data_IF_030739001824
#
_entry.id   IF_030739001824
#
_cell.length_a   1.000
_cell.length_b   1.000
_cell.length_c   1.000
_cell.angle_alpha   90.00
_cell.angle_beta   90.00
_cell.angle_gamma   90.00
#
_symmetry.space_group_name_H-M   'P 1'
#
loop_
_entity.id
_entity.type
_entity.pdbx_description
1 polymer ?
#
# COMPACT_ATOMS: atom_id res chain seq x y z
N UNK A 1 -20.55 -11.22 -2.71
CA UNK A 1 -19.25 -11.12 -3.72
C UNK A 1 -17.84 -11.80 -2.77
N UNK A 2 -17.64 -12.71 -3.18
CA UNK A 2 -17.07 -13.49 -2.33
C UNK A 2 -15.75 -13.45 -2.02
N UNK A 3 -14.58 -13.59 -0.65
CA UNK A 3 -13.86 -13.15 -0.49
C UNK A 3 -12.74 -13.29 -1.44
N UNK A 4 -12.57 -14.38 -2.64
CA UNK A 4 -12.00 -14.86 -3.99
C UNK A 4 -10.79 -13.86 -4.10
N UNK A 5 -11.34 -12.80 -4.65
CA UNK A 5 -10.43 -11.32 -4.74
C UNK A 5 -9.54 -10.92 -3.62
N UNK A 6 -9.60 -11.27 -2.07
CA UNK A 6 -8.95 -10.54 -0.83
C UNK A 6 -7.79 -11.73 -1.08
N UNK A 7 -8.44 -13.51 -0.70
CA UNK A 7 -7.22 -13.75 -0.89
C UNK A 7 -6.31 -14.63 -1.80
N UNK A 8 -6.68 -13.75 -2.93
CA UNK A 8 -5.56 -14.08 -4.31
C UNK A 8 -4.80 -12.88 -4.05
N UNK A 9 -5.59 -11.25 -4.01
CA UNK A 9 -4.83 -10.48 -3.19
C UNK A 9 -3.18 -10.75 -2.04
N UNK A 10 -3.49 -11.12 -1.58
CA UNK A 10 -2.91 -11.73 -0.21
C UNK A 10 -2.59 -12.86 -0.15
N UNK A 11 -2.01 -13.52 -1.03
CA UNK A 11 -1.71 -15.21 -1.47
C UNK A 11 0.01 -14.71 -1.25
N UNK A 12 0.27 -15.58 -0.07
CA UNK A 12 2.01 -15.69 0.16
C UNK A 12 2.83 -15.81 -1.26
N UNK A 13 2.58 -16.66 -1.76
CA UNK A 13 2.74 -17.44 -3.12
C UNK A 13 2.63 -16.30 -4.49
N UNK A 14 2.17 -15.33 -4.35
CA UNK A 14 2.23 -14.68 -5.57
C UNK A 14 3.73 -14.03 -6.42
N UNK A 15 3.56 -14.70 -7.78
CA UNK A 15 4.60 -13.94 -7.69
C UNK A 15 5.68 -12.15 -7.77
N UNK A 16 4.30 -11.20 -8.50
CA UNK A 16 4.66 -9.91 -8.33
C UNK A 16 3.92 -9.96 -7.12
N UNK A 17 4.99 -9.25 -5.97
CA UNK A 17 4.12 -8.54 -4.91
C UNK A 17 3.15 -7.82 -4.68
N UNK A 18 2.28 -7.48 -3.83
CA UNK A 18 0.89 -6.55 -3.60
C UNK A 18 1.06 -6.09 -2.60
N UNK A 19 0.91 -4.66 -2.95
CA UNK A 19 0.94 -3.52 -1.58
C UNK A 19 -0.92 -2.67 -1.72
N UNK A 20 -1.12 -2.48 -0.56
CA UNK A 20 -2.00 -1.05 -0.31
C UNK A 20 -1.31 -0.45 0.09
N UNK A 21 -1.29 0.98 -0.91
CA UNK A 21 -1.40 2.12 -0.93
C UNK A 21 -2.57 2.69 -0.23
N UNK A 22 -2.45 3.64 0.83
CA UNK A 22 -3.39 4.86 1.82
C UNK A 22 -2.76 6.38 1.73
N UNK A 23 -3.47 7.13 0.43
CA UNK A 23 -3.24 8.41 0.71
C UNK A 23 -3.99 9.44 1.73
N UNK A 24 -3.32 9.39 2.93
CA UNK A 24 -4.24 10.54 3.62
C UNK A 24 -4.30 12.04 3.00
N UNK A 25 -5.59 12.52 3.02
CA UNK A 25 -5.74 13.89 2.99
C UNK A 25 -5.79 15.10 3.60
N UNK A 26 -5.37 16.02 4.18
CA UNK A 26 -6.04 16.75 5.29
C UNK A 26 -7.52 17.47 4.77
N UNK A 27 -8.33 17.87 5.78
CA UNK A 27 -9.28 18.47 5.34
C UNK A 27 -9.16 19.77 5.18
N UNK A 28 -9.39 20.42 3.71
CA UNK A 28 -9.16 21.53 2.92
C UNK A 28 -8.22 21.80 1.71
N UNK A 29 -7.71 22.78 1.43
CA UNK A 29 -6.16 22.76 0.71
C UNK A 29 -5.10 21.94 1.20
N UNK A 30 -5.21 21.18 0.24
CA UNK A 30 -3.75 19.92 0.40
C UNK A 30 -2.52 20.14 -0.80
N UNK A 31 -2.87 20.96 -1.62
CA UNK A 31 -2.15 21.20 -2.72
C UNK A 31 -2.15 22.27 -3.05
N UNK A 32 -0.56 22.66 -3.11
CA UNK A 32 -0.21 24.15 -3.16
C UNK A 32 0.81 23.96 -4.77
N UNK A 33 0.31 24.52 -5.70
CA UNK A 33 1.01 24.64 -6.98
C UNK A 33 1.30 25.82 -7.94
N UNK A 34 2.76 26.39 -8.16
CA UNK A 34 2.48 27.44 -8.56
C UNK A 34 3.86 27.23 -10.01
N UNK A 35 4.26 28.18 -10.26
CA UNK A 35 5.25 28.10 -11.50
C UNK A 35 7.03 27.08 -10.97
N UNK A 36 7.02 27.33 -9.76
CA UNK A 36 8.02 26.80 -9.13
C UNK A 36 8.06 25.68 -8.19
N UNK A 37 6.71 25.62 -7.73
CA UNK A 37 6.68 24.13 -7.11
C UNK A 37 5.52 23.75 -7.23
N UNK A 38 5.32 22.49 -6.40
CA UNK A 38 4.30 22.01 -6.06
C UNK A 38 4.41 21.15 -4.55
N UNK A 39 3.97 21.34 -3.80
CA UNK A 39 3.37 21.04 -2.26
C UNK A 39 1.93 20.83 -1.66
N UNK A 40 2.16 19.37 -1.36
CA UNK A 40 1.48 18.39 -0.67
C UNK A 40 1.69 18.48 0.62
N UNK A 41 0.10 18.34 1.44
CA UNK A 41 0.17 18.30 2.52
C UNK A 41 -0.28 16.98 3.11
N UNK A 42 0.20 16.23 2.01
CA UNK A 42 -0.65 14.69 2.21
C UNK A 42 0.12 13.77 2.79
N UNK A 43 -0.15 12.85 3.03
CA UNK A 43 0.97 11.69 3.61
C UNK A 43 -0.26 10.44 2.93
N UNK A 44 1.05 9.27 2.55
CA UNK A 44 0.83 7.93 2.06
C UNK A 44 1.35 7.06 3.21
N UNK A 45 0.68 6.06 3.41
CA UNK A 45 1.18 5.00 4.15
C UNK A 45 0.90 3.79 3.54
N UNK A 46 1.97 2.52 3.86
CA UNK A 46 1.56 1.53 2.74
C UNK A 46 1.78 0.28 3.61
N UNK A 47 1.57 -1.30 3.27
CA UNK A 47 1.57 -1.78 3.75
C UNK A 47 1.72 -3.45 2.53
N UNK A 48 2.49 -4.48 3.12
CA UNK A 48 2.69 -5.60 2.01
C UNK A 48 0.93 -6.14 2.31
N UNK A 49 0.19 -7.26 0.85
CA UNK A 49 -0.94 -7.50 1.13
C UNK A 49 -1.15 -8.50 1.73
N UNK A 50 0.55 -9.46 1.70
CA UNK A 50 0.61 -10.59 2.94
C UNK A 50 0.24 -10.41 3.97
N UNK A 51 1.17 -9.32 4.51
CA UNK A 51 0.78 -8.82 6.03
C UNK A 51 -0.88 -8.28 7.11
N UNK A 52 -1.57 -7.93 5.40
CA UNK A 52 -2.89 -8.00 5.85
C UNK A 52 -4.04 -8.97 6.09
N UNK A 53 -3.52 -10.48 6.33
CA UNK A 53 -4.32 -11.21 6.94
C UNK A 53 -4.64 -11.79 6.47
N UNK A 54 -6.06 -12.64 7.04
CA UNK A 54 -7.43 -13.40 6.10
C UNK A 54 -8.41 -12.83 6.43
N UNK A 55 -9.57 -13.43 5.50
CA UNK A 55 -10.95 -12.36 5.29
C UNK A 55 -11.55 -13.61 5.24
N UNK A 56 -12.94 -13.92 6.41
CA UNK A 56 -13.68 -15.01 6.03
C UNK A 56 -14.24 -15.29 5.12
N UNK A 57 -14.60 -16.63 4.81
CA UNK A 57 -15.08 -17.16 3.36
C UNK A 57 -16.35 -16.52 2.97
N UNK A 58 -17.14 -15.65 3.92
CA UNK A 58 -18.17 -15.09 3.85
C UNK A 58 -18.16 -13.48 3.42
N UNK A 59 -17.11 -12.98 4.20
CA UNK A 59 -16.71 -11.53 4.80
C UNK A 59 -16.70 -10.55 3.42
N UNK A 60 -17.41 -9.51 3.15
CA UNK A 60 -17.24 -8.85 2.05
C UNK A 60 -16.60 -8.08 2.12
N UNK A 61 -16.03 -7.16 4.05
CA UNK A 61 -15.09 -6.21 3.75
C UNK A 61 -14.61 -6.58 4.66
N UNK A 62 -12.98 -6.45 5.31
CA UNK A 62 -12.36 -6.44 6.26
C UNK A 62 -11.58 -5.26 6.92
N UNK A 63 -11.52 -4.40 8.25
CA UNK A 63 -10.75 -3.81 8.48
C UNK A 63 -9.29 -3.87 8.54
N UNK A 64 -8.27 -3.07 8.13
CA UNK A 64 -6.60 -3.74 8.63
C UNK A 64 -5.99 -2.39 8.90
N UNK A 65 -5.17 -2.81 9.57
CA UNK A 65 -4.66 -1.59 10.25
C UNK A 65 -2.94 -1.60 9.66
N UNK A 66 -3.02 0.03 9.37
CA UNK A 66 -1.56 0.22 8.32
C UNK A 66 -0.86 0.88 9.62
N UNK A 67 0.44 0.17 9.86
CA UNK A 67 0.86 0.92 10.41
C UNK A 67 1.70 2.42 10.30
N UNK A 68 1.46 3.68 11.25
CA UNK A 68 2.17 4.95 10.88
C UNK A 68 3.68 5.14 11.03
N UNK A 69 4.86 3.58 10.86
CA UNK A 69 6.29 3.61 10.74
C UNK A 69 5.99 2.98 9.04
N UNK A 70 5.20 2.45 8.28
CA UNK A 70 5.15 2.75 7.13
C UNK A 70 5.14 3.53 6.53
N UNK A 71 5.47 4.97 6.48
CA UNK A 71 5.21 6.00 5.56
C UNK A 71 6.32 5.85 4.08
N UNK A 72 5.36 6.26 3.18
CA UNK A 72 5.85 6.01 2.01
C UNK A 72 7.12 7.39 1.35
N UNK A 73 7.85 6.94 2.24
CA UNK A 73 9.21 8.09 1.80
C UNK A 73 10.00 7.23 1.04
N UNK A 74 11.08 8.10 0.76
CA UNK A 74 12.09 7.65 -0.67
C UNK A 74 12.59 6.11 -0.18
N UNK A 75 13.24 6.39 1.05
CA UNK A 75 13.66 4.60 1.53
C UNK A 75 12.87 3.84 1.91
N UNK A 76 11.71 3.73 1.79
CA UNK A 76 10.80 3.14 1.80
C UNK A 76 10.27 2.67 0.70
N UNK A 77 10.03 3.73 -0.48
CA UNK A 77 9.85 3.19 -1.50
C UNK A 77 11.36 2.42 -2.69
N UNK A 78 12.24 2.98 -2.01
CA UNK A 78 13.70 1.90 -2.21
C UNK A 78 13.47 0.51 -1.85
N UNK A 79 13.26 0.24 -0.48
CA UNK A 79 12.96 -1.06 0.15
C UNK A 79 11.90 -1.76 -1.07
N UNK A 80 10.96 -1.39 -0.94
CA UNK A 80 9.87 -2.18 -1.77
C UNK A 80 10.24 -2.31 -3.58
N UNK A 81 10.95 -1.15 -4.26
CA UNK A 81 11.52 -1.19 -5.49
C UNK A 81 12.79 -2.80 -5.59
N UNK A 82 13.33 -2.39 -4.46
CA UNK A 82 14.28 -3.58 -3.78
C UNK A 82 13.72 -5.01 -4.19
N UNK A 83 12.43 -5.15 -3.21
CA UNK A 83 11.80 -6.48 -2.62
C UNK A 83 11.11 -6.94 -3.97
N UNK A 84 10.73 -6.24 -5.13
CA UNK A 84 10.35 -6.35 -6.37
C UNK A 84 11.41 -7.03 -7.07
N UNK A 85 12.00 -6.15 -7.30
CA UNK A 85 13.59 -6.65 -7.98
C UNK A 85 14.07 -7.84 -7.45
N UNK A 86 14.79 -8.31 -6.73
CA UNK A 86 14.84 -9.60 -5.78
C UNK A 86 14.44 -10.83 -6.39
N UNK A 87 12.78 -10.38 -6.09
CA UNK A 87 11.99 -11.52 -6.43
C UNK A 87 12.04 -11.97 -7.91
N UNK A 88 12.70 -10.60 -8.67
CA UNK A 88 12.73 -11.07 -10.36
C UNK A 88 14.33 -11.86 -11.08
N UNK A 89 14.99 -11.97 -9.77
CA UNK A 89 16.45 -12.83 -10.41
C UNK A 89 15.77 -14.10 -10.58
N UNK A 90 15.74 -15.14 -11.73
CA UNK A 90 16.37 -16.15 -12.22
C UNK A 90 17.96 -16.35 -12.86
#
# INVERSE_FOLDING_TARGET
MKAVPFKKLTNPKRFAPAYLGVLLLPAGGWLEQDEERLVTGSRMYWQSAADLGSIGDDGASKTVRLPRSNLFDIPQLQGIMKTIGDRGDW
#
